data_IF_932416256070
#
_entry.id   IF_932416256070
#
_cell.length_a   1.000
_cell.length_b   1.000
_cell.length_c   1.000
_cell.angle_alpha   90.00
_cell.angle_beta   90.00
_cell.angle_gamma   90.00
#
_symmetry.space_group_name_H-M   'P 1'
#
loop_
_entity.id
_entity.type
_entity.pdbx_description
1 polymer ?
#
# COMPACT_ATOMS: atom_id res chain seq x y z
N UNK A 1 9.87 -7.99 10.85
CA UNK A 1 9.41 -8.16 9.75
C UNK A 1 10.17 -9.21 8.84
N UNK A 2 10.15 -10.16 8.66
CA UNK A 2 11.18 -10.95 7.93
C UNK A 2 10.57 -10.77 6.49
N UNK A 3 11.09 -9.91 5.98
CA UNK A 3 11.43 -8.89 5.12
C UNK A 3 11.69 -9.86 3.60
N UNK A 4 11.42 -11.34 3.40
CA UNK A 4 11.54 -12.13 2.57
C UNK A 4 10.11 -11.57 1.58
N UNK A 5 10.73 -11.10 0.09
CA UNK A 5 9.21 -11.35 -1.04
C UNK A 5 8.90 -13.08 -1.11
N UNK A 6 7.63 -13.33 -1.27
CA UNK A 6 7.61 -14.60 -1.39
C UNK A 6 7.37 -15.21 -2.60
N UNK A 7 8.65 -15.52 -3.35
CA UNK A 7 8.66 -16.45 -4.68
C UNK A 7 7.52 -17.14 -5.95
N UNK A 8 6.81 -17.80 -4.78
CA UNK A 8 5.65 -18.59 -4.97
C UNK A 8 4.46 -17.75 -5.79
N UNK A 9 4.43 -16.85 -5.48
CA UNK A 9 3.04 -16.20 -5.57
C UNK A 9 2.87 -15.52 -7.23
N UNK A 10 3.69 -15.59 -8.16
CA UNK A 10 4.24 -14.93 -8.64
C UNK A 10 4.38 -13.45 -9.31
N UNK A 11 4.16 -12.84 -7.86
CA UNK A 11 4.58 -11.66 -7.74
C UNK A 11 5.56 -10.57 -8.38
N UNK A 12 6.90 -11.72 -8.03
CA UNK A 12 7.87 -11.35 -9.08
C UNK A 12 8.12 -11.62 -10.50
N UNK A 13 7.62 -12.44 -10.94
CA UNK A 13 7.06 -12.30 -12.04
C UNK A 13 6.31 -11.48 -12.73
N UNK A 14 5.63 -11.14 -12.20
CA UNK A 14 4.67 -10.19 -12.67
C UNK A 14 5.68 -8.60 -12.44
N UNK A 15 6.11 -8.54 -11.47
CA UNK A 15 7.32 -7.35 -11.47
C UNK A 15 8.09 -6.81 -11.92
N UNK A 16 9.00 -7.99 -12.46
CA UNK A 16 9.89 -8.18 -13.41
C UNK A 16 9.69 -7.93 -14.95
N UNK A 17 8.15 -8.30 -15.03
CA UNK A 17 7.50 -7.96 -16.25
C UNK A 17 7.37 -6.58 -16.98
N UNK A 18 6.81 -5.71 -15.99
CA UNK A 18 6.46 -4.44 -15.52
C UNK A 18 7.41 -3.72 -15.78
N UNK A 19 8.55 -4.21 -15.01
CA UNK A 19 9.85 -2.89 -14.80
C UNK A 19 10.35 -2.99 -16.24
N UNK A 20 10.83 -1.45 -16.32
CA UNK A 20 11.66 -1.72 -17.55
C UNK A 20 13.47 -1.47 -16.94
N UNK A 21 14.27 -1.35 -17.63
CA UNK A 21 15.49 -1.52 -17.33
C UNK A 21 16.53 -0.18 -17.99
N UNK A 22 17.18 0.27 -17.40
CA UNK A 22 17.51 0.00 -15.95
C UNK A 22 16.32 0.90 -14.91
N UNK A 23 16.16 0.04 -13.85
CA UNK A 23 15.77 0.29 -12.43
C UNK A 23 15.93 1.33 -11.86
N UNK A 24 15.55 2.61 -11.44
CA UNK A 24 15.63 3.91 -10.92
C UNK A 24 14.39 3.85 -10.44
N UNK A 25 14.77 3.57 -8.86
CA UNK A 25 13.44 3.56 -7.68
C UNK A 25 13.93 4.54 -6.54
N UNK A 26 12.68 5.38 -6.31
CA UNK A 26 12.16 5.56 -5.07
C UNK A 26 11.41 4.97 -4.21
N UNK A 27 11.98 4.96 -2.76
CA UNK A 27 11.32 4.66 -1.49
C UNK A 27 10.48 5.56 -1.44
N UNK A 28 9.29 5.59 -0.73
CA UNK A 28 8.53 6.93 -0.31
C UNK A 28 8.21 6.30 1.31
N UNK A 29 8.72 6.89 2.63
CA UNK A 29 8.66 6.87 3.74
C UNK A 29 7.45 6.81 4.39
N UNK A 30 6.47 6.12 5.23
CA UNK A 30 5.50 6.36 5.95
C UNK A 30 5.66 7.46 7.10
N UNK A 31 7.25 7.33 8.13
CA UNK A 31 7.64 8.44 8.84
C UNK A 31 8.12 9.87 8.25
N UNK A 32 8.01 10.62 7.48
CA UNK A 32 8.96 11.42 6.87
C UNK A 32 9.72 12.25 7.52
N UNK A 33 9.50 12.30 8.89
CA UNK A 33 9.83 13.25 9.68
C UNK A 33 10.58 12.52 10.99
N UNK A 34 10.79 10.80 10.90
CA UNK A 34 11.82 10.30 11.58
C UNK A 34 12.31 9.92 10.39
N UNK A 35 13.76 10.67 10.36
CA UNK A 35 14.91 10.28 9.60
C UNK A 35 15.59 8.84 9.53
N UNK A 36 15.80 8.14 11.21
CA UNK A 36 16.52 6.78 11.49
C UNK A 36 15.64 6.02 10.99
N UNK A 37 14.38 6.24 10.82
CA UNK A 37 13.54 5.35 10.67
C UNK A 37 13.41 5.10 9.14
N UNK A 38 12.96 6.54 8.67
CA UNK A 38 13.48 6.23 7.40
C UNK A 38 14.34 5.85 6.34
N UNK A 39 15.61 5.54 6.98
CA UNK A 39 16.46 5.67 6.48
C UNK A 39 17.03 3.61 6.63
N UNK A 40 16.58 3.18 7.78
CA UNK A 40 16.67 2.04 8.28
C UNK A 40 15.17 1.03 7.18
N UNK A 41 13.99 1.50 7.27
CA UNK A 41 13.10 0.62 6.39
C UNK A 41 13.90 0.33 4.46
N UNK A 42 14.07 1.90 3.98
CA UNK A 42 14.81 2.01 2.72
C UNK A 42 15.55 1.21 2.32
N UNK A 43 17.00 0.88 3.64
CA UNK A 43 17.90 -0.19 3.14
C UNK A 43 17.31 -1.19 3.27
N UNK A 44 16.25 -2.21 4.59
CA UNK A 44 15.99 -3.18 4.28
C UNK A 44 15.02 -3.74 3.23
N UNK A 45 14.67 -2.75 2.12
CA UNK A 45 13.48 -3.13 1.58
C UNK A 45 14.43 -2.96 0.29
N UNK A 46 15.32 -1.82 0.31
CA UNK A 46 16.57 -1.90 -1.08
C UNK A 46 16.83 -3.89 -0.80
N UNK A 47 17.62 -3.94 0.12
CA UNK A 47 18.34 -5.47 0.46
C UNK A 47 17.30 -6.38 -0.17
N UNK A 48 16.31 -6.49 -0.12
CA UNK A 48 15.21 -7.29 0.04
C UNK A 48 15.16 -7.84 -1.55
N UNK A 49 14.85 -6.34 -1.88
CA UNK A 49 14.64 -6.58 -3.48
C UNK A 49 16.07 -7.15 -4.37
N UNK A 50 16.93 -6.53 -3.85
CA UNK A 50 18.21 -7.09 -3.97
C UNK A 50 18.84 -8.61 -3.79
N UNK A 51 18.37 -9.27 -3.02
CA UNK A 51 18.18 -10.36 -2.39
C UNK A 51 17.44 -11.49 -3.45
N UNK A 52 16.41 -11.29 -4.32
CA UNK A 52 15.56 -12.02 -5.24
C UNK A 52 16.20 -11.06 -6.73
N UNK A 53 17.40 -10.59 -6.41
CA UNK A 53 17.95 -10.48 -8.04
C UNK A 53 17.50 -8.82 -8.37
N UNK A 54 17.03 -8.03 -8.07
CA UNK A 54 16.63 -7.08 -8.40
C UNK A 54 18.16 -6.13 -8.55
N UNK A 55 18.30 -5.45 -9.57
CA UNK A 55 19.70 -4.38 -9.31
C UNK A 55 18.98 -3.19 -10.03
N UNK A 56 19.47 -2.20 -9.10
CA UNK A 56 19.27 -0.78 -9.27
C UNK A 56 20.38 0.04 -10.00
N UNK A 57 20.15 0.94 -10.55
CA UNK A 57 20.85 2.10 -11.18
C UNK A 57 20.78 2.70 -10.06
N UNK A 58 19.45 3.26 -9.67
CA UNK A 58 19.50 4.59 -8.32
C UNK A 58 18.53 3.33 -7.79
N UNK A 59 18.52 3.78 -6.00
CA UNK A 59 17.68 3.91 -5.30
C UNK A 59 17.58 5.12 -4.40
N UNK A 60 16.42 5.96 -4.48
CA UNK A 60 16.57 6.97 -3.68
C UNK A 60 15.56 6.81 -2.41
N UNK A 61 15.77 7.45 -1.18
CA UNK A 61 14.66 7.80 -0.52
C UNK A 61 14.01 9.23 -0.62
N UNK A 62 12.54 9.24 -0.62
CA UNK A 62 11.83 10.07 -0.51
C UNK A 62 11.38 10.16 1.41
N UNK A 63 11.57 11.37 2.13
CA UNK A 63 11.30 11.80 3.45
C UNK A 63 11.71 13.50 3.30
N UNK A 64 11.18 13.98 4.15
CA UNK A 64 10.81 15.29 4.27
C UNK A 64 11.93 16.19 4.02
N UNK A 65 13.06 15.82 3.61
CA UNK A 65 13.96 15.92 3.59
C UNK A 65 14.55 16.24 2.20
N UNK A 66 13.98 15.57 1.51
CA UNK A 66 13.76 15.42 -0.36
C UNK A 66 12.53 15.57 -0.86
N UNK A 67 11.24 15.96 0.15
CA UNK A 67 10.29 16.54 -0.54
C UNK A 67 10.76 18.08 -1.53
N UNK A 68 11.29 19.00 -1.28
CA UNK A 68 12.04 19.90 -2.48
C UNK A 68 12.11 19.83 -3.33
N UNK A 69 12.72 18.01 -3.40
CA UNK A 69 13.38 17.64 -5.00
C UNK A 69 11.98 16.45 -5.29
N UNK A 70 10.86 16.16 -5.14
CA UNK A 70 9.92 15.09 -4.96
C UNK A 70 9.48 15.50 -6.71
N UNK A 71 9.11 16.41 -7.51
CA UNK A 71 9.21 16.24 -8.79
C UNK A 71 10.22 15.79 -10.01
N UNK A 72 11.76 15.94 -9.62
CA UNK A 72 12.53 15.21 -9.85
C UNK A 72 12.70 14.27 -9.40
N UNK A 73 12.73 13.88 -8.58
CA UNK A 73 12.95 12.06 -8.15
C UNK A 73 11.80 11.26 -9.36
N UNK A 74 10.63 12.09 -8.64
CA UNK A 74 9.39 11.30 -9.79
C UNK A 74 9.73 10.62 -11.63
N UNK A 75 9.95 12.08 -11.86
CA UNK A 75 10.39 12.34 -13.27
C UNK A 75 11.74 11.43 -13.75
N UNK A 76 12.44 11.26 -12.67
CA UNK A 76 14.27 10.14 -12.86
C UNK A 76 13.33 9.12 -12.76
N UNK A 77 12.64 8.82 -12.26
CA UNK A 77 12.49 7.30 -11.61
C UNK A 77 11.42 6.29 -12.80
N UNK A 78 11.62 4.91 -12.92
CA UNK A 78 10.58 4.41 -13.06
C UNK A 78 9.78 3.63 -11.88
N UNK A 79 10.00 3.12 -10.90
CA UNK A 79 9.74 2.33 -10.00
C UNK A 79 9.58 3.05 -8.68
N UNK A 80 8.61 3.18 -8.40
CA UNK A 80 8.55 4.13 -6.89
C UNK A 80 7.46 2.52 -6.06
N UNK A 81 7.94 2.97 -5.16
CA UNK A 81 7.77 2.22 -3.29
C UNK A 81 6.96 2.85 -2.33
N UNK A 82 5.84 2.53 -2.36
CA UNK A 82 4.86 3.43 -0.83
C UNK A 82 5.62 2.33 0.00
N UNK A 83 6.24 3.17 1.30
CA UNK A 83 6.91 1.79 2.06
C UNK A 83 5.46 1.41 3.21
N UNK A 84 5.27 0.71 3.84
CA UNK A 84 4.71 0.43 4.97
C UNK A 84 4.95 1.16 6.37
N UNK A 85 3.81 0.96 7.06
CA UNK A 85 3.44 2.23 8.26
C UNK A 85 2.26 2.73 8.91
N UNK A 86 2.35 3.71 9.46
CA UNK A 86 1.07 4.49 9.88
C UNK A 86 0.09 5.06 8.47
N UNK A 87 -0.83 5.04 8.20
CA UNK A 87 -1.57 5.02 6.85
C UNK A 87 -1.74 6.44 6.52
N UNK A 88 -2.35 7.41 7.63
CA UNK A 88 -2.80 8.84 8.13
C UNK A 88 -1.32 9.68 8.28
N UNK A 89 -0.14 9.15 8.47
CA UNK A 89 1.02 9.90 8.41
C UNK A 89 1.57 9.64 6.83
N UNK A 90 1.35 8.38 6.33
CA UNK A 90 2.07 8.88 5.17
C UNK A 90 0.82 9.48 4.44
N UNK A 91 -0.34 9.32 4.27
CA UNK A 91 -1.15 10.32 3.30
C UNK A 91 -0.97 11.68 3.65
N UNK A 92 -0.92 12.27 4.58
CA UNK A 92 -0.57 13.43 4.73
C UNK A 92 0.83 13.89 3.93
N UNK A 93 1.80 13.45 4.41
CA UNK A 93 2.84 13.64 3.35
C UNK A 93 2.89 13.36 1.69
N UNK A 94 2.11 12.40 1.55
CA UNK A 94 2.13 12.03 -0.02
C UNK A 94 1.20 13.71 -0.71
N UNK A 95 0.16 14.04 -0.09
CA UNK A 95 -0.43 15.43 -0.10
C UNK A 95 0.37 16.62 0.36
N UNK A 96 1.28 16.89 0.80
CA UNK A 96 2.08 17.73 1.31
C UNK A 96 3.14 18.01 0.35
N UNK A 97 3.11 16.40 -0.55
CA UNK A 97 4.55 16.59 -1.48
C UNK A 97 3.72 16.35 -3.17
N UNK A 98 2.48 16.64 -2.98
CA UNK A 98 1.23 16.84 -4.23
C UNK A 98 1.65 15.00 -5.11
N UNK A 99 2.03 14.59 -4.49
CA UNK A 99 2.23 13.13 -5.14
C UNK A 99 1.32 12.70 -6.17
N UNK A 100 -0.66 12.56 -5.66
CA UNK A 100 -1.42 12.11 -6.66
C UNK A 100 -1.34 13.23 -8.02
N UNK A 101 -1.36 14.81 -8.12
CA UNK A 101 -0.99 15.35 -9.03
C UNK A 101 0.45 15.13 -9.69
N UNK A 102 1.25 14.93 -9.45
CA UNK A 102 2.89 14.39 -10.02
C UNK A 102 2.86 13.13 -10.58
N UNK A 103 2.10 11.75 -10.21
CA UNK A 103 2.16 10.73 -11.11
C UNK A 103 0.50 10.81 -11.87
N UNK A 104 -0.43 11.81 -11.85
CA UNK A 104 -1.09 12.15 -13.06
C UNK A 104 -0.45 13.30 -14.35
N UNK A 105 0.68 14.05 -14.03
CA UNK A 105 1.32 14.29 -15.14
C UNK A 105 2.31 13.70 -16.25
N UNK A 106 1.83 12.24 -15.76
CA UNK A 106 2.47 11.12 -17.01
C UNK A 106 3.35 10.41 -16.41
N UNK A 107 3.49 10.06 -15.24
CA UNK A 107 4.55 8.96 -15.06
C UNK A 107 3.58 7.51 -15.07
N UNK A 108 4.75 6.95 -16.28
CA UNK A 108 4.27 5.67 -16.66
C UNK A 108 5.54 4.57 -15.70
N UNK A 109 6.18 4.83 -15.08
CA UNK A 109 6.67 3.67 -14.34
C UNK A 109 5.56 3.09 -13.35
N UNK A 110 6.59 1.78 -12.83
CA UNK A 110 5.92 0.64 -11.65
C UNK A 110 5.47 1.67 -10.13
N UNK A 111 4.65 1.80 -9.74
CA UNK A 111 4.34 1.97 -8.62
C UNK A 111 4.00 0.49 -7.40
N UNK A 112 4.43 0.40 -6.64
CA UNK A 112 4.54 -0.54 -5.72
C UNK A 112 3.61 0.07 -3.93
N UNK A 113 2.67 -0.58 -3.98
CA UNK A 113 2.06 -0.13 -2.78
C UNK A 113 2.38 -1.45 -1.39
N UNK A 114 3.30 -1.68 -0.28
CA UNK A 114 3.25 -2.18 0.56
C UNK A 114 2.99 -1.90 1.90
N UNK A 115 1.65 -2.86 2.53
CA UNK A 115 0.93 -1.99 3.42
C UNK A 115 -0.01 -0.89 3.51
N UNK A 116 0.06 0.32 4.06
CA UNK A 116 -0.02 0.98 4.55
C UNK A 116 0.15 2.29 2.55
N UNK A 117 1.10 2.02 2.11
CA UNK A 117 1.46 2.04 0.71
C UNK A 117 0.36 1.65 -0.04
N UNK A 118 0.19 0.81 0.55
CA UNK A 118 -0.90 0.01 -1.06
C UNK A 118 -2.50 0.53 -0.58
N UNK A 119 -2.97 0.64 0.36
CA UNK A 119 -4.07 1.30 0.87
C UNK A 119 -3.81 2.82 0.72
N UNK A 120 -2.96 3.63 0.39
CA UNK A 120 -2.94 4.52 0.20
C UNK A 120 -2.75 4.76 -1.07
N UNK A 121 -2.61 3.99 -2.63
CA UNK A 121 -2.92 3.90 -3.84
C UNK A 121 -4.44 4.16 -4.03
N UNK A 122 -5.41 3.96 -3.01
CA UNK A 122 -7.23 3.89 -3.14
C UNK A 122 -7.14 5.48 -3.74
N UNK A 123 -8.26 5.82 -4.14
CA UNK A 123 -8.89 7.02 -4.40
C UNK A 123 -9.96 7.30 -3.39
N UNK A 124 -10.36 6.11 -2.34
CA UNK A 124 -10.34 6.91 -0.57
C UNK A 124 -9.62 5.72 -0.21
N UNK A 125 -8.94 6.58 0.94
CA UNK A 125 -8.05 5.21 1.79
C UNK A 125 -9.18 5.13 2.72
N UNK A 126 -9.16 3.95 3.15
CA UNK A 126 -9.49 2.93 4.78
C UNK A 126 -8.58 3.67 5.43
N UNK A 127 -8.04 4.33 6.94
CA UNK A 127 -7.70 4.73 7.71
C UNK A 127 -8.22 3.94 8.89
N UNK A 128 -8.03 2.69 8.77
CA UNK A 128 -8.48 1.86 10.13
C UNK A 128 -7.80 2.30 11.14
N UNK A 129 -8.45 2.62 12.24
CA UNK A 129 -8.02 2.81 13.54
C UNK A 129 -6.89 1.49 13.87
N UNK A 130 -5.27 1.89 14.33
CA UNK A 130 -4.92 0.97 14.76
C UNK A 130 -3.45 1.70 15.77
N UNK A 131 -3.78 2.41 16.15
CA UNK A 131 -2.93 3.51 17.33
C UNK A 131 -4.01 3.46 18.44
N UNK A 132 -3.08 3.85 19.60
CA UNK A 132 -3.76 4.12 20.48
C UNK A 132 -4.85 5.62 20.60
N UNK A 133 -6.03 5.56 21.02
CA UNK A 133 -6.39 7.15 20.80
C UNK A 133 -7.67 7.06 19.68
N UNK A 134 -7.15 6.53 18.59
CA UNK A 134 -7.53 6.68 17.20
C UNK A 134 -8.83 6.33 17.31
N UNK A 135 -9.23 4.96 17.61
CA UNK A 135 -10.53 4.27 17.72
C UNK A 135 -11.67 5.05 18.56
N UNK A 136 -11.19 6.21 19.08
CA UNK A 136 -12.27 6.60 20.21
C UNK A 136 -12.03 8.18 19.71
N UNK A 137 -11.25 9.02 19.59
CA UNK A 137 -10.94 10.12 18.94
C UNK A 137 -12.48 10.09 18.12
N UNK A 138 -13.06 11.17 18.50
CA UNK A 138 -14.30 11.64 17.52
C UNK A 138 -14.04 12.13 16.31
N UNK A 139 -12.77 12.71 16.61
CA UNK A 139 -12.16 13.51 14.86
C UNK A 139 -11.20 12.63 13.99
N UNK A 140 -11.27 11.54 14.19
CA UNK A 140 -10.14 10.33 13.49
C UNK A 140 -11.01 10.45 12.25
N UNK A 141 -10.23 10.36 11.15
CA UNK A 141 -11.08 10.55 9.92
C UNK A 141 -10.46 9.14 9.43
N UNK A 142 -11.65 8.21 9.15
CA UNK A 142 -11.78 7.04 8.77
C UNK A 142 -11.16 6.84 7.19
N UNK A 143 -11.95 7.99 6.60
CA UNK A 143 -11.78 7.96 5.10
C UNK A 143 -10.98 9.27 4.43
N UNK A 144 -9.85 9.23 3.73
CA UNK A 144 -9.21 10.10 3.50
C UNK A 144 -9.08 10.03 1.53
N UNK A 145 -8.56 10.96 1.45
CA UNK A 145 -8.51 11.03 -0.22
C UNK A 145 -6.89 10.59 -0.20
N UNK A 146 -6.71 9.53 -1.37
CA UNK A 146 -5.69 8.76 -1.65
C UNK A 146 -4.83 8.92 -3.05
N UNK A 147 -4.27 8.62 -3.64
CA UNK A 147 -3.51 8.51 -5.03
C UNK A 147 -4.62 8.80 -6.06
N UNK A 148 -5.55 7.70 -6.04
CA UNK A 148 -6.58 7.21 -6.82
C UNK A 148 -6.09 6.40 -8.28
N UNK A 149 -5.11 5.52 -7.82
CA UNK A 149 -4.39 4.40 -8.73
C UNK A 149 -5.46 3.44 -8.92
N UNK A 150 -6.32 3.05 -7.74
CA UNK A 150 -6.99 1.96 -7.58
C UNK A 150 -8.57 2.42 -7.20
N UNK A 151 -9.81 1.74 -7.83
CA UNK A 151 -10.71 2.00 -6.31
C UNK A 151 -10.82 0.80 -5.60
N UNK A 152 -9.95 -0.21 -5.46
CA UNK A 152 -9.90 -0.85 -4.44
C UNK A 152 -9.55 -0.27 -3.00
N UNK A 153 -9.91 -0.77 -1.99
CA UNK A 153 -10.18 -0.16 -0.63
C UNK A 153 -9.22 -1.46 -0.11
N UNK A 154 -7.62 -1.66 0.10
CA UNK A 154 -6.92 -2.94 0.61
C UNK A 154 -7.12 -2.39 2.15
N UNK A 155 -7.58 -4.10 3.20
CA UNK A 155 -7.21 -4.61 4.41
C UNK A 155 -5.91 -5.47 4.40
N UNK A 156 -4.52 -4.60 4.67
CA UNK A 156 -3.68 -5.99 4.79
C UNK A 156 -3.64 -6.73 6.14
N UNK A 157 -3.06 -7.84 6.13
CA UNK A 157 -2.04 -8.52 6.72
C UNK A 157 -3.64 -9.00 8.43
N UNK A 158 -4.33 -9.44 7.32
CA UNK A 158 -5.46 -9.99 7.73
C UNK A 158 -5.39 -11.12 9.14
N UNK A 159 -4.45 -12.22 8.88
CA UNK A 159 -4.30 -13.21 10.04
C UNK A 159 -3.61 -12.13 11.08
N UNK A 160 -2.94 -11.67 11.21
CA UNK A 160 -2.23 -10.54 12.15
C UNK A 160 -3.02 -9.44 13.04
N UNK A 161 -4.36 -8.65 11.77
CA UNK A 161 -5.28 -8.28 12.76
C UNK A 161 -6.55 -8.41 13.23
N UNK A 162 -6.66 -9.87 12.56
CA UNK A 162 -8.03 -10.14 13.03
C UNK A 162 -8.83 -9.97 14.54
N UNK A 163 -7.67 -10.36 15.14
CA UNK A 163 -7.74 -10.66 16.89
C UNK A 163 -7.69 -8.91 17.45
N UNK A 164 -6.97 -8.43 16.94
CA UNK A 164 -6.38 -7.02 17.52
C UNK A 164 -7.35 -6.18 18.02
N UNK A 165 -7.03 -5.55 19.05
CA UNK A 165 -7.49 -4.49 19.41
C UNK A 165 -7.00 -3.09 19.88
N UNK A 166 -8.15 -1.79 19.37
CA UNK A 166 -7.62 -0.89 19.52
C UNK A 166 -8.70 0.05 20.61
N UNK A 167 -8.15 0.54 21.58
CA UNK A 167 -8.72 1.16 22.62
C UNK A 167 -10.09 0.38 22.80
N UNK A 168 -10.01 -1.34 23.46
CA UNK A 168 -10.61 -1.84 23.52
C UNK A 168 -11.56 -2.69 22.62
N UNK A 169 -11.73 -1.68 21.38
CA UNK A 169 -12.70 -2.03 20.28
C UNK A 169 -11.80 -3.39 19.18
N UNK A 170 -12.68 -4.16 18.75
CA UNK A 170 -11.98 -5.27 18.18
C UNK A 170 -12.02 -4.70 16.59
N UNK A 171 -10.69 -4.56 15.75
CA UNK A 171 -10.35 -3.77 14.97
C UNK A 171 -11.51 -4.57 13.48
N UNK A 172 -11.81 -5.62 13.03
CA UNK A 172 -12.80 -5.89 12.42
C UNK A 172 -14.22 -5.74 12.69
N UNK A 173 -14.53 -6.49 13.90
CA UNK A 173 -16.25 -6.72 14.10
C UNK A 173 -16.73 -5.67 14.71
N UNK A 174 -16.45 -4.31 15.39
CA UNK A 174 -16.35 -3.59 16.27
C UNK A 174 -16.07 -2.52 15.51
N UNK A 175 -15.28 -2.20 14.38
CA UNK A 175 -15.24 -1.07 13.79
C UNK A 175 -14.78 -1.16 11.88
N UNK A 176 -14.48 -2.05 11.46
CA UNK A 176 -14.36 -2.26 9.95
C UNK A 176 -15.85 -2.65 9.44
N UNK A 177 -16.07 -3.63 10.09
CA UNK A 177 -17.56 -4.51 9.46
C UNK A 177 -18.52 -3.36 9.33
N UNK A 178 -18.84 -2.56 10.83
CA UNK A 178 -19.97 -1.41 10.35
C UNK A 178 -19.41 -0.31 9.81
N UNK A 179 -18.27 -0.05 9.66
CA UNK A 179 -17.88 0.91 8.54
C UNK A 179 -18.15 0.43 7.04
N UNK A 180 -18.12 -1.09 6.41
CA UNK A 180 -18.62 -1.50 5.49
C UNK A 180 -19.68 -1.39 4.70
N UNK A 181 -20.88 -0.85 5.91
CA UNK A 181 -22.34 -0.41 5.55
C UNK A 181 -21.91 1.14 4.64
N UNK A 182 -21.04 1.73 4.28
CA UNK A 182 -20.13 2.79 4.00
C UNK A 182 -19.56 2.13 2.05
N UNK A 183 -18.85 1.47 2.59
CA UNK A 183 -17.61 1.21 1.35
C UNK A 183 -17.42 -0.21 1.66
N UNK A 184 -17.57 -0.98 0.41
CA UNK A 184 -16.32 -2.28 -0.08
C UNK A 184 -15.03 -2.19 0.73
N UNK A 185 -14.88 -3.26 1.61
CA UNK A 185 -13.00 -3.48 1.50
C UNK A 185 -12.40 -4.79 1.25
N UNK A 186 -11.55 -5.24 0.45
CA UNK A 186 -10.81 -6.21 0.25
C UNK A 186 -10.12 -6.53 1.55
N UNK A 187 -9.96 -7.46 1.65
CA UNK A 187 -9.18 -8.15 3.35
C UNK A 187 -8.25 -8.91 2.88
N UNK A 188 -6.70 -8.59 3.06
CA UNK A 188 -5.70 -9.81 2.24
C UNK A 188 -5.23 -10.14 3.56
N UNK A 189 -4.68 -11.38 3.08
CA UNK A 189 -3.51 -11.74 4.24
C UNK A 189 -2.29 -11.68 3.48
N UNK A 190 -1.42 -12.13 4.17
CA UNK A 190 0.24 -11.51 3.81
C UNK A 190 0.68 -12.33 2.85
N UNK A 191 1.12 -12.26 1.76
CA UNK A 191 1.30 -12.81 0.36
C UNK A 191 0.24 -12.57 -0.88
N UNK A 192 -0.86 -11.92 -0.48
CA UNK A 192 -2.03 -11.52 -1.37
C UNK A 192 -1.59 -10.30 -1.82
N UNK A 193 -1.55 -9.86 -3.25
CA UNK A 193 -1.62 -8.35 -3.76
C UNK A 193 -2.58 -8.62 -4.73
N UNK A 194 -2.73 -7.05 -5.23
CA UNK A 194 -3.67 -6.37 -6.11
C UNK A 194 -2.44 -5.95 -7.52
N UNK A 195 -2.83 -6.17 -8.48
CA UNK A 195 -1.98 -6.15 -9.90
C UNK A 195 -3.31 -5.17 -11.09
N UNK A 196 -2.98 -3.85 -11.02
CA UNK A 196 -3.66 -2.51 -11.88
C UNK A 196 -2.49 -2.73 -13.28
N UNK A 197 -3.24 -3.42 -14.59
CA UNK A 197 -2.10 -3.63 -15.71
C UNK A 197 -3.04 -2.89 -16.61
N UNK A 198 -3.32 -2.21 -17.91
CA UNK A 198 -3.91 -2.18 -19.07
C UNK A 198 -4.84 -1.58 -19.03
N UNK A 199 -5.21 -1.28 -17.85
CA UNK A 199 -7.10 -0.54 -17.26
C UNK A 199 -7.65 -2.01 -16.62
N UNK A 200 -6.83 -3.15 -16.04
CA UNK A 200 -7.79 -4.02 -15.24
C UNK A 200 -7.14 -3.92 -14.24
N UNK A 201 -7.70 -5.05 -13.28
CA UNK A 201 -7.68 -5.11 -11.77
C UNK A 201 -7.55 -6.55 -11.53
N UNK A 202 -6.52 -7.29 -10.83
CA UNK A 202 -6.42 -8.40 -10.60
C UNK A 202 -5.86 -9.24 -8.83
N UNK A 203 -6.68 -9.37 -8.43
CA UNK A 203 -5.96 -10.16 -7.37
C UNK A 203 -5.55 -11.39 -7.21
N UNK A 204 -4.59 -11.58 -6.44
CA UNK A 204 -3.52 -12.74 -6.75
C UNK A 204 -3.31 -13.74 -5.43
N UNK A 205 -4.23 -14.75 -4.68
CA UNK A 205 -4.23 -15.00 -3.45
C UNK A 205 -5.35 -14.91 -2.78
N UNK A 206 -5.77 -15.23 -1.57
CA UNK A 206 -6.27 -15.63 -1.07
C UNK A 206 -7.05 -14.47 -0.52
N UNK A 207 -8.36 -13.72 -0.55
CA UNK A 207 -8.80 -12.35 -0.06
C UNK A 207 -10.20 -12.97 0.44
N UNK A 208 -10.82 -11.83 1.19
CA UNK A 208 -11.90 -11.44 1.82
C UNK A 208 -12.65 -10.45 1.52
N UNK A 209 -13.89 -10.12 1.30
CA UNK A 209 -14.67 -8.81 0.91
C UNK A 209 -15.46 -8.56 2.44
N UNK A 210 -15.29 -7.56 2.64
CA UNK A 210 -16.02 -6.68 3.64
C UNK A 210 -17.25 -5.70 3.31
N UNK A 211 -18.13 -6.24 3.06
CA UNK A 211 -19.46 -5.43 2.14
C UNK A 211 -20.90 -5.74 3.27
N UNK A 212 -21.60 -3.71 3.51
CA UNK A 212 -23.03 -4.10 3.71
C UNK A 212 -23.15 -5.05 5.12
N UNK A 213 -22.00 -4.95 5.69
CA UNK A 213 -21.87 -5.47 7.30
C UNK A 213 -21.53 -7.22 7.44
N UNK A 214 -21.24 -7.40 6.58
CA UNK A 214 -21.02 -8.93 6.48
C UNK A 214 -19.74 -8.99 5.28
N UNK A 215 -18.40 -9.93 6.22
CA UNK A 215 -17.37 -10.85 5.67
C UNK A 215 -17.56 -12.38 5.12
N UNK A 216 -17.09 -12.18 4.07
CA UNK A 216 -17.07 -13.77 3.17
C UNK A 216 -15.50 -13.65 2.71
N UNK A 217 -15.54 -14.79 2.53
CA UNK A 217 -14.11 -15.58 1.93
C UNK A 217 -14.32 -15.49 0.39
N UNK A 218 -13.94 -14.74 -0.69
CA UNK A 218 -13.97 -14.64 -1.74
C UNK A 218 -13.02 -15.48 -2.83
N UNK A 219 -12.09 -15.47 -2.36
CA UNK A 219 -10.71 -16.64 -2.98
C UNK A 219 -10.01 -17.64 -2.04
N UNK A 220 -9.26 -18.63 -2.24
CA UNK A 220 -8.30 -19.49 -1.64
C UNK A 220 -6.80 -19.21 -2.28
N UNK A 221 -6.12 -19.74 -1.08
CA UNK A 221 -4.50 -19.55 -1.90
C UNK A 221 -4.58 -20.18 -3.24
N UNK A 222 -3.60 -19.80 -3.65
CA UNK A 222 -3.26 -19.70 -5.20
C UNK A 222 -4.06 -19.89 -6.19
N UNK A 223 -5.34 -18.89 -6.15
CA UNK A 223 -6.12 -18.33 -6.81
C UNK A 223 -6.14 -17.05 -6.88
N UNK A 224 -6.28 -16.62 -8.12
CA UNK A 224 -6.88 -15.70 -8.94
C UNK A 224 -7.91 -14.83 -9.40
N UNK A 225 -8.79 -13.77 -8.91
CA UNK A 225 -9.80 -13.40 -9.37
C UNK A 225 -9.22 -11.95 -10.37
N UNK A 226 -9.77 -11.59 -11.69
CA UNK A 226 -9.77 -10.33 -12.15
C UNK A 226 -11.38 -9.17 -11.68
N UNK A 227 -11.00 -8.28 -11.48
CA UNK A 227 -12.52 -7.66 -11.29
C UNK A 227 -13.02 -6.65 -11.96
N UNK A 228 -14.54 -6.52 -11.99
CA UNK A 228 -14.91 -6.11 -13.07
C UNK A 228 -14.96 -4.60 -13.27
N UNK A 229 -14.70 -4.55 -14.16
CA UNK A 229 -14.44 -2.64 -14.31
C UNK A 229 -15.10 -1.73 -13.17
N UNK A 230 -15.18 -0.56 -12.63
CA UNK A 230 -15.93 -0.13 -11.99
C UNK A 230 -15.79 1.07 -12.63
#
# INVERSE_FOLDING_TARGET
MDGAINPANGFLDNLRRALELPIRAVFVTTHPDDVAFSEHCSVCMKQAFEEVGFVFESYDLLDRRMAPQVEKLIEESNFLILGGGHVPTQNAFLHDVEMAQLLKKGYDGVVLGISAGSMNCARIVYAQPEEPGEAIDENYERFLPGLGLTEVQILPHYYLCKDMLVDGFKVYEDIAIPDSRLRRFYVFPDGTYLLGEGGHETIYGEFYLIENGVMRQVAGDGQKMRLPFV
#
